data_IF_536203170388
#
_entry.id   IF_536203170388
#
_cell.length_a   1.000
_cell.length_b   1.000
_cell.length_c   1.000
_cell.angle_alpha   90.00
_cell.angle_beta   90.00
_cell.angle_gamma   90.00
#
_symmetry.space_group_name_H-M   'P 1'
#
loop_
_entity.id
_entity.type
_entity.pdbx_description
1 polymer ?
#
# COMPACT_ATOMS: atom_id res chain seq x y z
N UNK A 1 29.60 24.12 -20.24
CA UNK A 1 30.94 23.70 -19.42
C UNK A 1 30.03 23.70 -17.82
N UNK A 2 30.00 22.89 -16.90
CA UNK A 2 30.29 21.33 -16.93
C UNK A 2 29.56 21.19 -15.55
N UNK A 3 28.94 19.70 -15.51
CA UNK A 3 28.79 18.52 -14.45
C UNK A 3 27.91 19.42 -13.20
N UNK A 4 27.50 18.41 -12.19
CA UNK A 4 26.74 17.22 -11.71
C UNK A 4 26.13 17.28 -10.76
N UNK A 5 25.25 16.37 -10.62
CA UNK A 5 24.49 15.08 -10.59
C UNK A 5 24.25 14.91 -8.50
N UNK A 6 23.36 14.83 -8.17
CA UNK A 6 22.68 13.84 -7.11
C UNK A 6 22.90 14.46 -5.60
N UNK A 7 21.51 14.94 -5.27
CA UNK A 7 20.90 14.82 -4.57
C UNK A 7 20.30 13.58 -3.53
N UNK A 8 21.06 12.62 -3.09
CA UNK A 8 19.88 11.55 -2.32
C UNK A 8 20.06 11.42 -0.71
N UNK A 9 19.35 11.15 -0.04
CA UNK A 9 19.45 10.63 1.12
C UNK A 9 20.10 11.32 2.25
N UNK A 10 19.04 12.44 2.97
CA UNK A 10 19.40 11.78 4.53
C UNK A 10 18.38 11.52 5.27
N UNK A 11 18.41 10.41 5.82
CA UNK A 11 18.03 9.34 6.85
C UNK A 11 18.86 8.41 7.29
N UNK A 12 18.89 8.24 8.95
CA UNK A 12 19.00 6.97 9.79
C UNK A 12 20.55 7.37 9.97
N UNK A 13 20.47 7.75 11.07
CA UNK A 13 20.68 7.10 12.25
C UNK A 13 20.79 7.99 13.87
N UNK A 14 19.66 7.66 14.57
CA UNK A 14 19.38 7.84 15.23
C UNK A 14 18.68 6.22 16.29
N UNK A 15 19.80 5.53 17.30
CA UNK A 15 19.45 4.69 18.04
C UNK A 15 19.62 3.46 17.92
N UNK A 16 20.78 2.93 18.52
CA UNK A 16 20.69 1.37 18.35
C UNK A 16 21.89 1.11 19.93
N UNK A 17 21.21 1.49 20.98
CA UNK A 17 21.78 0.89 22.27
C UNK A 17 21.23 -0.41 22.61
N UNK A 18 22.08 -1.38 21.99
CA UNK A 18 21.74 -3.20 22.12
C UNK A 18 22.35 -3.32 23.70
N UNK A 19 21.89 -4.70 24.10
CA UNK A 19 22.42 -4.97 25.38
C UNK A 19 23.90 -4.94 25.47
N UNK A 20 24.71 -5.05 26.36
CA UNK A 20 26.06 -5.21 26.94
C UNK A 20 27.05 -6.60 26.30
N UNK A 21 27.22 -6.49 25.36
CA UNK A 21 27.32 -7.34 24.17
C UNK A 21 28.92 -7.81 25.05
N UNK A 22 28.83 -9.89 24.98
CA UNK A 22 29.70 -10.38 25.61
C UNK A 22 31.21 -10.09 25.17
N UNK A 23 31.24 -9.34 24.51
CA UNK A 23 32.95 -8.78 24.09
C UNK A 23 33.31 -7.50 25.32
N UNK A 24 32.24 -6.89 26.01
CA UNK A 24 32.40 -6.16 27.32
C UNK A 24 32.61 -6.65 28.27
N UNK A 25 31.86 -7.79 28.40
CA UNK A 25 32.21 -8.60 29.72
C UNK A 25 33.81 -9.75 30.09
N UNK A 26 34.03 -10.26 28.11
CA UNK A 26 35.30 -10.66 28.26
C UNK A 26 36.52 -9.24 28.21
N UNK A 27 36.46 -8.05 28.11
CA UNK A 27 36.96 -7.43 27.83
C UNK A 27 37.57 -6.82 29.72
N UNK A 28 35.79 -6.73 30.34
CA UNK A 28 36.39 -6.66 31.72
C UNK A 28 37.17 -7.99 32.53
N UNK A 29 36.98 -9.00 32.18
CA UNK A 29 37.32 -10.26 33.23
C UNK A 29 38.92 -10.54 32.02
N UNK A 30 39.49 -9.90 31.26
CA UNK A 30 40.74 -9.93 30.92
C UNK A 30 41.71 -8.50 31.73
N UNK A 31 40.71 -7.45 32.12
CA UNK A 31 41.59 -6.38 32.83
C UNK A 31 41.25 -6.69 34.63
N UNK A 32 40.81 -7.40 34.96
CA UNK A 32 40.78 -8.32 35.55
C UNK A 32 41.47 -9.41 36.28
N UNK A 33 41.82 -10.18 35.27
CA UNK A 33 42.88 -11.13 35.38
C UNK A 33 44.24 -10.64 34.94
N UNK A 34 44.37 -9.08 34.35
CA UNK A 34 45.89 -8.71 34.31
C UNK A 34 45.79 -7.87 36.00
N UNK A 35 45.12 -6.93 36.49
CA UNK A 35 45.08 -6.38 38.15
C UNK A 35 45.01 -7.45 39.01
N UNK A 36 44.74 -9.18 39.03
CA UNK A 36 45.15 -10.14 39.81
C UNK A 36 46.78 -10.33 39.75
N UNK A 37 47.30 -10.46 38.26
CA UNK A 37 48.55 -10.71 37.88
C UNK A 37 49.50 -9.64 38.47
N UNK A 38 48.90 -7.92 38.79
CA UNK A 38 49.66 -7.22 39.13
C UNK A 38 49.81 -7.66 40.73
N UNK A 39 48.48 -8.08 41.23
CA UNK A 39 48.50 -8.40 42.52
C UNK A 39 49.49 -9.34 43.15
N UNK A 40 49.38 -10.31 42.22
CA UNK A 40 50.32 -11.98 42.70
C UNK A 40 51.95 -11.20 42.61
N UNK A 41 51.93 -10.22 41.51
CA UNK A 41 53.35 -9.73 41.57
C UNK A 41 53.91 -9.02 42.57
N UNK A 42 52.65 -7.99 42.96
CA UNK A 42 52.80 -7.18 43.97
C UNK A 42 53.47 -8.23 45.75
N UNK A 43 52.11 -9.08 45.91
CA UNK A 43 52.60 -9.92 47.04
C UNK A 43 53.72 -10.54 47.03
N UNK A 44 54.45 -11.04 45.56
CA UNK A 44 55.65 -11.77 45.87
C UNK A 44 56.71 -10.60 46.02
N UNK A 45 56.91 -9.49 45.65
CA UNK A 45 57.50 -8.34 46.23
C UNK A 45 57.46 -8.11 47.47
N UNK A 46 56.25 -7.98 47.93
CA UNK A 46 56.52 -7.39 49.33
C UNK A 46 56.69 -8.53 50.74
N UNK A 47 56.25 -9.93 49.55
CA UNK A 47 56.89 -11.45 50.41
C UNK A 47 58.37 -11.39 50.47
N UNK A 48 59.08 -10.46 49.52
CA UNK A 48 60.61 -10.66 49.00
C UNK A 48 61.01 -9.21 49.99
N UNK A 49 60.43 -8.16 50.10
CA UNK A 49 60.71 -7.30 51.19
C UNK A 49 60.47 -7.81 52.79
N UNK A 50 59.29 -8.21 53.10
CA UNK A 50 59.24 -8.66 54.23
C UNK A 50 60.24 -9.82 54.80
N UNK A 51 61.13 -10.72 53.77
CA UNK A 51 61.95 -11.63 54.29
C UNK A 51 63.16 -10.77 54.44
N UNK A 52 63.59 -10.12 53.84
CA UNK A 52 64.33 -8.98 54.09
C UNK A 52 64.19 -8.11 55.69
N UNK A 53 63.24 -7.61 55.78
CA UNK A 53 62.85 -6.63 56.81
C UNK A 53 62.15 -7.70 58.02
N UNK A 54 61.83 -8.99 58.09
CA UNK A 54 62.25 -10.18 58.94
C UNK A 54 63.51 -10.45 59.77
N UNK A 55 64.61 -10.38 58.80
CA UNK A 55 66.08 -11.00 59.38
C UNK A 55 66.26 -9.72 59.80
N UNK A 56 65.96 -8.24 59.77
CA UNK A 56 66.99 -7.09 60.64
C UNK A 56 66.03 -6.73 61.80
N UNK A 57 64.45 -6.83 62.07
CA UNK A 57 64.64 -5.85 63.50
C UNK A 57 63.23 -6.78 64.13
N UNK A 58 63.79 -7.23 65.81
CA UNK A 58 62.62 -7.75 66.99
C UNK A 58 62.72 -6.06 67.72
N UNK A 59 61.45 -5.51 68.76
CA UNK A 59 60.84 -6.92 69.42
C UNK A 59 59.28 -6.81 68.83
N UNK A 60 58.49 -7.95 68.94
CA UNK A 60 56.90 -7.88 68.54
C UNK A 60 56.48 -7.60 69.57
N UNK A 61 55.00 -6.78 69.54
CA UNK A 61 54.20 -6.65 70.14
C UNK A 61 52.64 -6.00 69.39
N UNK A 62 52.98 -5.22 68.25
CA UNK A 62 51.66 -4.48 67.61
C UNK A 62 51.24 -5.32 66.43
N UNK A 63 52.10 -6.06 65.80
CA UNK A 63 51.62 -6.91 64.32
C UNK A 63 50.43 -7.74 64.29
N UNK A 64 50.10 -8.22 65.39
CA UNK A 64 49.37 -8.90 65.31
C UNK A 64 48.02 -8.34 65.79
N UNK A 65 47.97 -7.04 66.26
CA UNK A 65 46.76 -6.76 66.44
C UNK A 65 46.12 -6.24 64.76
N UNK A 66 47.40 -5.06 64.11
CA UNK A 66 46.97 -5.02 62.52
C UNK A 66 46.49 -5.91 61.65
N UNK A 67 47.26 -6.96 62.21
CA UNK A 67 46.42 -8.47 61.48
C UNK A 67 45.25 -8.21 61.75
N UNK A 68 44.83 -8.33 62.82
CA UNK A 68 43.41 -9.16 63.28
C UNK A 68 42.82 -7.70 62.67
N UNK A 69 42.97 -6.62 62.61
CA UNK A 69 42.18 -5.29 62.11
C UNK A 69 41.86 -5.65 60.80
N UNK A 70 42.77 -5.86 60.06
CA UNK A 70 43.12 -5.87 58.37
C UNK A 70 41.62 -7.20 57.99
N UNK A 71 41.94 -8.78 59.09
CA UNK A 71 40.95 -9.47 58.60
C UNK A 71 39.41 -9.04 58.92
N UNK A 72 39.70 -8.21 59.85
CA UNK A 72 37.93 -7.37 60.10
C UNK A 72 37.59 -7.03 58.75
N UNK A 73 38.54 -5.98 58.32
CA UNK A 73 38.30 -5.13 57.59
C UNK A 73 37.45 -5.54 56.22
N UNK A 74 38.55 -6.56 56.17
CA UNK A 74 38.30 -7.93 54.74
C UNK A 74 37.04 -8.80 54.98
N UNK A 75 36.83 -8.80 56.08
CA UNK A 75 35.52 -10.05 56.25
C UNK A 75 34.53 -8.90 56.14
N UNK A 76 34.26 -7.78 56.49
CA UNK A 76 32.96 -6.78 56.72
C UNK A 76 33.04 -5.90 54.68
N UNK A 77 34.47 -5.87 54.43
CA UNK A 77 33.74 -5.85 52.58
C UNK A 77 33.50 -6.79 52.18
N UNK A 78 33.70 -8.27 52.43
CA UNK A 78 33.38 -9.15 52.06
C UNK A 78 31.95 -9.43 51.93
N UNK A 79 31.40 -8.99 53.71
CA UNK A 79 29.98 -9.21 53.83
C UNK A 79 29.02 -8.13 52.75
N UNK A 80 30.04 -6.96 52.41
CA UNK A 80 29.50 -5.94 51.86
C UNK A 80 29.40 -6.28 50.33
N UNK A 81 30.34 -6.29 49.69
CA UNK A 81 30.53 -7.15 48.34
C UNK A 81 29.27 -8.44 48.33
N UNK A 82 29.05 -9.22 49.10
CA UNK A 82 28.25 -10.38 49.11
C UNK A 82 26.98 -9.62 49.02
N UNK A 83 26.28 -8.54 49.66
CA UNK A 83 25.26 -8.04 49.94
C UNK A 83 25.02 -7.41 48.61
N UNK A 84 26.01 -6.45 48.34
CA UNK A 84 26.21 -5.72 46.55
C UNK A 84 25.48 -7.05 45.63
N UNK A 85 26.33 -7.98 45.76
CA UNK A 85 26.19 -8.61 44.30
C UNK A 85 25.18 -9.54 44.49
N UNK A 86 24.30 -9.80 45.49
CA UNK A 86 22.80 -10.01 46.12
C UNK A 86 22.25 -9.56 45.41
N UNK A 87 21.99 -8.40 45.81
CA UNK A 87 21.60 -6.86 45.34
C UNK A 87 20.98 -6.96 43.90
N UNK A 88 22.37 -6.87 42.90
CA UNK A 88 22.71 -7.01 41.69
C UNK A 88 21.59 -7.93 41.46
N UNK A 89 21.73 -9.20 41.41
CA UNK A 89 21.49 -10.46 41.29
C UNK A 89 19.86 -10.11 41.06
N UNK A 90 19.16 -9.77 42.12
CA UNK A 90 17.91 -9.34 42.74
C UNK A 90 17.58 -8.24 41.56
N UNK A 91 17.66 -7.13 41.16
CA UNK A 91 17.58 -6.83 40.73
C UNK A 91 18.00 -6.90 39.16
N UNK A 92 18.65 -7.41 39.18
CA UNK A 92 18.41 -7.82 37.37
C UNK A 92 17.66 -8.72 37.50
N UNK A 93 17.68 -10.18 37.65
CA UNK A 93 16.47 -11.06 37.55
C UNK A 93 15.50 -10.24 37.71
N UNK A 94 14.85 -9.27 38.21
CA UNK A 94 13.22 -8.85 38.37
C UNK A 94 13.15 -7.73 37.19
N UNK A 95 14.02 -7.05 37.19
CA UNK A 95 14.06 -5.28 36.00
C UNK A 95 14.20 -6.40 34.94
N UNK A 96 15.21 -7.68 34.84
CA UNK A 96 15.24 -8.18 33.44
C UNK A 96 14.59 -9.01 32.81
N UNK A 97 13.57 -9.47 33.97
CA UNK A 97 12.46 -10.31 33.30
C UNK A 97 11.63 -9.64 33.26
N UNK A 98 10.51 -8.55 34.21
CA UNK A 98 9.74 -7.36 33.36
C UNK A 98 9.77 -6.49 32.43
N UNK A 99 11.71 -6.45 32.16
CA UNK A 99 11.32 -5.51 31.01
C UNK A 99 11.84 -6.42 29.74
N UNK A 100 12.54 -7.66 29.54
CA UNK A 100 11.92 -8.29 28.27
C UNK A 100 11.05 -9.03 28.88
N UNK A 101 10.03 -9.91 29.37
CA UNK A 101 8.18 -9.72 29.05
C UNK A 101 7.83 -8.62 28.25
N UNK A 102 7.86 -7.37 28.90
CA UNK A 102 7.10 -6.08 28.16
C UNK A 102 7.37 -5.90 26.99
N UNK A 103 9.07 -5.69 26.46
CA UNK A 103 9.49 -5.60 24.86
C UNK A 103 9.34 -6.88 24.27
N UNK A 104 9.47 -7.75 25.05
CA UNK A 104 8.81 -8.95 23.34
C UNK A 104 7.60 -9.15 23.62
N UNK A 105 6.65 -8.76 24.57
CA UNK A 105 5.52 -8.88 23.71
C UNK A 105 4.81 -7.69 23.14
N UNK A 106 5.39 -6.91 23.29
CA UNK A 106 5.46 -5.71 22.41
C UNK A 106 5.47 -5.52 21.35
N UNK A 107 7.05 -6.29 20.87
CA UNK A 107 7.85 -6.24 19.64
C UNK A 107 7.10 -7.65 18.83
N UNK A 108 6.27 -8.72 19.60
CA UNK A 108 5.95 -9.84 19.36
C UNK A 108 4.22 -9.51 18.85
N UNK A 109 3.56 -8.94 19.54
CA UNK A 109 2.43 -7.73 19.05
C UNK A 109 2.68 -6.96 17.77
N UNK A 110 3.49 -6.22 17.68
CA UNK A 110 3.64 -5.12 16.50
C UNK A 110 3.90 -5.87 15.41
N UNK A 111 5.17 -6.98 15.47
CA UNK A 111 5.03 -8.46 14.54
C UNK A 111 3.79 -8.49 14.01
N UNK A 112 3.07 -9.32 15.06
CA UNK A 112 1.83 -10.22 14.52
C UNK A 112 0.53 -8.89 13.75
N UNK A 113 0.78 -7.55 14.30
CA UNK A 113 -0.21 -6.95 13.87
C UNK A 113 0.43 -6.42 12.39
N UNK A 114 1.63 -6.63 11.83
CA UNK A 114 2.25 -6.29 10.69
C UNK A 114 1.57 -7.35 9.78
N UNK A 115 2.04 -8.84 10.40
CA UNK A 115 1.59 -10.12 9.75
C UNK A 115 0.48 -10.07 8.88
N UNK A 116 -0.50 -10.04 10.13
CA UNK A 116 -1.89 -9.65 10.08
C UNK A 116 -2.42 -8.56 8.80
N UNK A 117 -1.82 -7.98 9.31
CA UNK A 117 -2.47 -6.41 7.87
C UNK A 117 -1.67 -6.99 6.45
N UNK A 118 -0.67 -7.55 6.66
CA UNK A 118 -0.04 -8.10 5.04
C UNK A 118 -1.08 -9.53 4.87
N UNK A 119 -1.35 -10.64 5.64
CA UNK A 119 -2.43 -11.67 5.41
C UNK A 119 -3.76 -11.22 4.91
N UNK A 120 -4.19 -10.21 5.69
CA UNK A 120 -5.72 -9.68 5.79
C UNK A 120 -5.76 -9.12 4.26
N UNK A 121 -4.62 -8.20 3.54
CA UNK A 121 -4.43 -7.25 2.57
C UNK A 121 -4.34 -8.88 1.23
N UNK A 122 -3.60 -9.01 1.46
CA UNK A 122 -3.47 -10.33 0.44
C UNK A 122 -4.42 -11.46 -0.21
N UNK A 123 -5.68 -11.83 1.33
CA UNK A 123 -6.72 -12.32 0.94
C UNK A 123 -7.81 -11.59 0.79
N UNK A 124 -7.86 -10.34 1.08
CA UNK A 124 -8.96 -9.30 0.66
C UNK A 124 -8.59 -9.42 -1.10
N UNK A 125 -7.64 -8.98 -1.50
CA UNK A 125 -6.77 -8.76 -2.97
C UNK A 125 -7.64 -10.15 -3.42
N UNK A 126 -7.24 -11.25 -3.19
CA UNK A 126 -7.50 -12.62 -3.93
C UNK A 126 -8.94 -12.52 -3.59
N UNK A 127 -9.74 -12.66 -2.63
CA UNK A 127 -11.08 -12.54 -2.73
C UNK A 127 -11.71 -11.55 -3.61
N UNK A 128 -11.11 -10.05 -3.59
CA UNK A 128 -11.88 -8.94 -4.51
C UNK A 128 -11.37 -9.79 -5.85
N UNK A 129 -10.52 -10.60 -6.26
CA UNK A 129 -10.16 -11.04 -7.89
C UNK A 129 -11.32 -12.60 -8.14
N UNK A 130 -11.46 -12.99 -6.65
CA UNK A 130 -12.18 -14.30 -7.31
C UNK A 130 -14.04 -14.12 -6.96
N UNK A 131 -14.36 -12.94 -6.60
CA UNK A 131 -15.79 -12.57 -6.33
C UNK A 131 -16.38 -11.30 -6.64
N UNK A 132 -15.22 -10.76 -7.59
CA UNK A 132 -15.99 -9.56 -8.75
C UNK A 132 -15.50 -9.64 -10.14
N UNK A 133 -16.29 -10.62 -10.83
CA UNK A 133 -16.50 -11.25 -11.90
C UNK A 133 -15.73 -10.07 -12.43
N UNK A 134 -15.94 -8.87 -12.73
CA UNK A 134 -15.59 -7.60 -14.14
C UNK A 134 -14.81 -6.70 -13.23
N UNK A 135 -13.45 -6.25 -13.12
CA UNK A 135 -13.41 -4.92 -12.70
C UNK A 135 -14.01 -3.54 -12.61
N UNK A 136 -14.09 -2.99 -11.76
CA UNK A 136 -14.88 -2.03 -11.54
C UNK A 136 -14.97 -1.15 -12.72
N UNK A 137 -13.54 -0.71 -13.36
CA UNK A 137 -13.77 -0.09 -13.86
C UNK A 137 -14.36 -0.40 -15.60
N UNK A 138 -14.37 -1.75 -15.60
CA UNK A 138 -15.02 -2.26 -16.39
C UNK A 138 -16.34 -2.29 -16.72
N UNK A 139 -16.77 -2.51 -15.19
CA UNK A 139 -18.01 -1.80 -15.25
C UNK A 139 -18.79 -0.39 -15.40
N UNK A 140 -17.60 0.35 -15.09
CA UNK A 140 -18.17 1.58 -15.63
C UNK A 140 -17.44 2.00 -17.09
N UNK A 141 -16.40 1.58 -17.42
CA UNK A 141 -16.79 1.50 -19.11
C UNK A 141 -18.19 1.28 -19.56
N UNK A 142 -18.47 0.03 -19.19
CA UNK A 142 -19.87 -0.81 -20.02
C UNK A 142 -20.91 0.36 -19.62
N UNK A 143 -21.23 0.88 -18.57
CA UNK A 143 -21.85 1.62 -18.15
C UNK A 143 -22.05 2.90 -18.71
N UNK A 144 -21.14 3.56 -18.95
CA UNK A 144 -20.91 4.34 -19.76
C UNK A 144 -21.31 4.29 -21.39
N UNK A 145 -20.86 3.29 -21.68
CA UNK A 145 -21.53 2.67 -22.75
C UNK A 145 -22.98 2.84 -23.06
N UNK A 146 -23.54 2.03 -21.89
CA UNK A 146 -24.78 1.45 -22.16
C UNK A 146 -25.82 3.22 -21.83
N UNK A 147 -25.17 3.87 -21.12
CA UNK A 147 -25.80 5.18 -21.33
C UNK A 147 -25.53 6.19 -22.29
N UNK A 148 -24.40 6.23 -22.78
CA UNK A 148 -24.52 6.76 -24.27
C UNK A 148 -25.60 6.11 -25.32
N UNK A 149 -25.94 4.62 -25.35
CA UNK A 149 -26.53 3.95 -26.34
C UNK A 149 -28.67 4.78 -25.71
N UNK A 150 -28.57 4.72 -24.66
CA UNK A 150 -29.92 5.40 -24.00
C UNK A 150 -29.90 6.55 -24.42
N UNK A 151 -29.00 7.54 -24.26
CA UNK A 151 -28.72 8.83 -24.51
C UNK A 151 -29.46 9.03 -26.32
N UNK A 152 -28.64 8.22 -26.65
CA UNK A 152 -29.11 8.29 -28.69
C UNK A 152 -30.54 7.79 -28.81
N UNK A 153 -31.11 6.39 -27.92
CA UNK A 153 -32.07 6.50 -27.79
C UNK A 153 -33.47 6.96 -27.44
N UNK A 154 -33.10 8.12 -26.21
CA UNK A 154 -33.84 9.07 -25.84
C UNK A 154 -34.22 9.82 -27.27
N UNK A 155 -32.92 10.64 -27.68
CA UNK A 155 -32.75 11.58 -28.43
C UNK A 155 -33.52 11.62 -29.54
N UNK A 156 -33.17 9.92 -30.09
CA UNK A 156 -33.90 9.14 -31.07
C UNK A 156 -35.71 9.02 -31.48
N UNK A 157 -36.26 8.42 -29.70
CA UNK A 157 -37.61 8.76 -29.33
C UNK A 157 -38.07 10.62 -29.80
N UNK A 158 -37.68 11.24 -29.11
CA UNK A 158 -38.05 12.50 -29.35
C UNK A 158 -38.11 13.31 -30.64
N UNK A 159 -36.72 12.40 -31.33
CA UNK A 159 -36.74 12.90 -32.95
C UNK A 159 -37.73 12.13 -33.40
N UNK A 160 -38.23 10.59 -33.63
CA UNK A 160 -39.55 10.13 -33.87
C UNK A 160 -41.15 11.23 -33.84
N UNK A 161 -40.81 11.39 -32.07
CA UNK A 161 -42.19 11.71 -31.79
C UNK A 161 -42.40 12.89 -32.40
N UNK A 162 -41.27 14.41 -32.69
CA UNK A 162 -42.09 15.20 -33.49
C UNK A 162 -41.67 14.75 -35.28
N UNK A 163 -41.48 14.07 -36.24
CA UNK A 163 -41.58 13.51 -37.20
C UNK A 163 -42.67 13.20 -37.05
N UNK A 164 -43.64 12.47 -36.21
CA UNK A 164 -44.52 11.58 -36.41
C UNK A 164 -45.56 12.86 -36.44
N UNK A 165 -45.53 13.74 -35.96
CA UNK A 165 -46.54 15.31 -36.07
C UNK A 165 -46.43 15.62 -37.64
N UNK A 166 -45.46 15.11 -38.10
CA UNK A 166 -45.50 15.72 -40.12
C UNK A 166 -46.46 14.84 -40.66
N UNK A 167 -47.28 15.57 -41.01
CA UNK A 167 -48.42 15.24 -42.47
C UNK A 167 -48.01 15.23 -43.93
N UNK A 168 -48.92 14.25 -44.48
CA UNK A 168 -48.15 14.44 -45.76
C UNK A 168 -48.53 15.64 -46.31
N UNK A 169 -49.34 16.65 -45.96
CA UNK A 169 -50.10 17.98 -46.49
C UNK A 169 -48.51 18.70 -46.35
N UNK A 170 -47.31 18.53 -45.64
CA UNK A 170 -46.26 19.73 -44.77
C UNK A 170 -44.96 18.66 -45.38
N UNK A 171 -44.77 18.52 -46.80
CA UNK A 171 -43.31 17.84 -47.27
C UNK A 171 -42.30 18.94 -47.24
N UNK A 172 -42.34 20.19 -46.80
CA UNK A 172 -41.69 20.92 -47.05
C UNK A 172 -40.72 21.44 -45.09
N UNK A 173 -41.41 20.42 -43.88
CA UNK A 173 -41.15 20.76 -42.95
C UNK A 173 -39.68 19.92 -42.36
N UNK A 174 -39.29 20.69 -41.43
CA UNK A 174 -37.94 20.25 -42.01
C UNK A 174 -37.58 18.98 -40.69
N UNK A 175 -36.63 17.80 -40.97
CA UNK A 175 -37.17 16.25 -40.12
C UNK A 175 -35.90 15.92 -38.77
N UNK A 176 -36.30 16.04 -38.02
CA UNK A 176 -35.02 15.88 -37.11
C UNK A 176 -34.56 14.75 -37.29
N UNK A 177 -33.32 15.18 -37.02
CA UNK A 177 -32.32 13.57 -37.15
C UNK A 177 -32.36 12.91 -36.04
N UNK A 178 -31.88 11.78 -36.77
CA UNK A 178 -32.16 10.46 -36.21
C UNK A 178 -30.56 10.15 -35.64
N UNK A 179 -30.31 9.43 -34.92
CA UNK A 179 -28.70 9.23 -34.28
C UNK A 179 -28.60 7.52 -35.04
N UNK A 180 -27.33 7.08 -35.74
CA UNK A 180 -27.56 6.13 -36.04
C UNK A 180 -27.38 4.85 -34.71
N UNK A 181 -26.76 3.63 -34.74
CA UNK A 181 -26.73 2.47 -33.52
C UNK A 181 -25.81 3.45 -33.00
N UNK A 182 -24.48 3.62 -33.59
CA UNK A 182 -23.27 4.15 -33.55
C UNK A 182 -23.06 5.35 -32.46
N UNK A 183 -24.61 6.17 -32.76
CA UNK A 183 -24.56 7.59 -32.22
C UNK A 183 -24.69 8.52 -32.80
N UNK A 184 -23.80 8.64 -33.86
CA UNK A 184 -23.29 9.93 -35.18
C UNK A 184 -24.66 9.77 -35.85
N UNK A 185 -24.51 10.84 -36.55
CA UNK A 185 -25.63 11.50 -37.81
C UNK A 185 -25.70 11.19 -38.56
N UNK A 186 -26.07 10.32 -39.88
CA UNK A 186 -26.06 10.06 -41.09
C UNK A 186 -25.44 11.47 -41.99
N UNK A 187 -24.83 11.46 -42.51
CA UNK A 187 -24.30 12.55 -43.94
C UNK A 187 -25.72 12.43 -44.59
N UNK A 188 -26.23 10.96 -45.17
CA UNK A 188 -27.22 10.92 -46.04
C UNK A 188 -28.36 11.21 -45.51
N UNK A 189 -28.82 11.66 -44.29
CA UNK A 189 -30.41 12.43 -43.65
C UNK A 189 -30.97 13.27 -44.20
N UNK A 190 -32.17 13.29 -44.69
CA UNK A 190 -32.51 14.13 -45.50
C UNK A 190 -33.00 15.24 -44.79
N UNK A 191 -33.45 16.64 -45.72
CA UNK A 191 -33.51 17.78 -44.72
C UNK A 191 -35.28 18.27 -43.97
N UNK A 192 -35.91 17.39 -45.08
CA UNK A 192 -37.29 17.39 -45.31
C UNK A 192 -37.62 15.80 -46.11
N UNK A 193 -38.94 15.76 -45.86
CA UNK A 193 -39.65 14.73 -46.58
C UNK A 193 -39.66 14.73 -48.41
N UNK A 194 -39.64 15.97 -49.06
CA UNK A 194 -39.50 16.39 -50.45
C UNK A 194 -37.72 15.90 -50.89
N UNK A 195 -36.62 15.98 -49.67
CA UNK A 195 -35.28 15.54 -50.19
C UNK A 195 -35.76 14.14 -50.34
N UNK A 196 -35.69 12.95 -49.18
CA UNK A 196 -35.96 12.31 -49.04
C UNK A 196 -36.95 11.39 -50.52
N UNK A 197 -37.95 11.92 -50.83
CA UNK A 197 -38.76 11.39 -52.36
C UNK A 197 -37.84 12.01 -53.12
N UNK A 198 -36.46 12.57 -53.45
CA UNK A 198 -35.58 12.85 -54.54
C UNK A 198 -34.66 12.51 -54.96
N UNK A 199 -34.81 11.13 -53.84
CA UNK A 199 -33.13 10.56 -53.99
C UNK A 199 -33.08 9.45 -54.42
N UNK A 200 -32.36 9.16 -55.30
CA UNK A 200 -32.17 7.67 -56.20
C UNK A 200 -31.68 6.78 -55.07
N UNK A 201 -32.67 5.41 -56.14
CA UNK A 201 -32.40 3.90 -55.50
C UNK A 201 -31.38 3.93 -55.16
N UNK A 202 -29.85 4.19 -55.49
CA UNK A 202 -28.65 4.17 -54.49
C UNK A 202 -28.37 4.54 -53.34
N UNK A 203 -28.84 6.02 -53.25
CA UNK A 203 -28.77 6.96 -52.17
C UNK A 203 -30.06 6.09 -50.91
N UNK A 204 -31.21 5.86 -51.34
CA UNK A 204 -31.75 5.37 -50.54
C UNK A 204 -31.22 3.98 -50.06
N UNK A 205 -31.01 3.23 -50.70
CA UNK A 205 -30.21 1.97 -50.28
C UNK A 205 -29.67 2.09 -49.13
N UNK A 206 -28.00 2.94 -49.59
CA UNK A 206 -27.38 3.57 -48.56
C UNK A 206 -27.63 4.35 -47.22
N UNK A 207 -28.84 5.22 -47.30
CA UNK A 207 -29.60 5.51 -45.91
C UNK A 207 -30.37 4.24 -45.18
N UNK A 208 -31.03 3.26 -46.06
CA UNK A 208 -31.29 2.09 -45.39
C UNK A 208 -29.94 1.17 -44.45
N UNK A 209 -28.43 1.09 -45.17
CA UNK A 209 -27.58 0.31 -44.97
C UNK A 209 -27.33 1.44 -43.11
N UNK A 210 -27.15 2.93 -43.76
CA UNK A 210 -26.98 3.61 -42.41
C UNK A 210 -27.41 3.38 -40.62
N UNK A 211 -28.86 3.03 -40.90
CA UNK A 211 -29.42 2.65 -40.06
C UNK A 211 -29.72 1.13 -39.99
N UNK A 212 -28.91 0.74 -40.41
CA UNK A 212 -29.68 -1.12 -40.26
C UNK A 212 -30.82 -1.57 -40.66
N UNK A 213 -31.79 -0.64 -41.66
CA UNK A 213 -32.78 -1.08 -42.12
C UNK A 213 -32.97 -1.88 -42.95
N UNK A 214 -33.41 -3.02 -43.46
CA UNK A 214 -33.45 -4.11 -44.42
C UNK A 214 -34.17 -3.34 -45.78
N UNK A 215 -32.82 -3.69 -46.48
CA UNK A 215 -33.14 -3.48 -48.17
C UNK A 215 -34.48 -4.12 -49.01
N UNK A 216 -35.13 -3.60 -49.84
CA UNK A 216 -35.77 -4.03 -50.58
C UNK A 216 -35.49 -3.84 -52.21
N UNK A 217 -35.95 -4.30 -53.00
CA UNK A 217 -36.01 -3.57 -54.48
C UNK A 217 -36.61 -2.78 -54.56
N UNK A 218 -38.11 -2.44 -53.93
CA UNK A 218 -39.26 -1.91 -53.82
C UNK A 218 -38.48 -0.58 -53.47
N UNK A 219 -37.85 0.35 -54.36
CA UNK A 219 -38.01 1.86 -53.75
C UNK A 219 -39.06 2.49 -52.93
N UNK A 220 -40.42 1.87 -53.40
CA UNK A 220 -41.83 2.75 -52.47
C UNK A 220 -41.66 2.12 -51.29
N UNK A 221 -41.11 0.36 -50.80
CA UNK A 221 -41.33 -0.64 -49.77
C UNK A 221 -40.16 0.41 -49.08
N UNK A 222 -39.19 0.58 -49.43
CA UNK A 222 -37.84 1.58 -48.86
C UNK A 222 -38.49 2.31 -48.23
N UNK A 223 -38.60 3.23 -49.06
CA UNK A 223 -39.52 4.59 -48.39
C UNK A 223 -40.63 4.37 -47.11
N UNK A 224 -41.58 3.15 -47.48
CA UNK A 224 -42.26 3.15 -45.86
C UNK A 224 -41.59 2.80 -44.99
N UNK A 225 -40.21 1.91 -45.00
CA UNK A 225 -39.67 1.16 -43.92
C UNK A 225 -38.42 2.05 -43.19
N UNK A 226 -38.02 3.39 -44.24
CA UNK A 226 -37.67 4.19 -43.62
C UNK A 226 -38.64 5.37 -42.67
N UNK A 227 -39.74 5.75 -43.54
CA UNK A 227 -41.15 6.86 -42.70
C UNK A 227 -41.47 6.01 -41.03
N UNK A 228 -41.31 4.35 -41.39
CA UNK A 228 -41.57 4.30 -40.52
C UNK A 228 -40.72 3.66 -39.18
N UNK A 229 -39.14 3.83 -39.76
CA UNK A 229 -38.33 3.94 -38.37
C UNK A 229 -38.21 5.62 -38.37
N UNK A 230 -38.51 6.54 -38.89
CA UNK A 230 -38.53 7.94 -38.47
C UNK A 230 -39.30 8.36 -37.66
N UNK A 231 -40.91 7.90 -37.51
CA UNK A 231 -42.06 7.83 -36.90
C UNK A 231 -42.95 8.23 -37.70
N UNK A 232 -43.26 8.18 -39.14
CA UNK A 232 -44.15 8.88 -39.85
C UNK A 232 -44.85 7.19 -40.37
N UNK A 233 -46.19 7.13 -39.66
CA UNK A 233 -46.72 6.05 -39.90
C UNK A 233 -47.85 6.17 -41.09
N UNK A 234 -48.57 7.42 -41.56
CA UNK A 234 -49.37 7.49 -42.55
C UNK A 234 -49.46 8.78 -43.36
N UNK A 235 -47.80 8.41 -44.03
CA UNK A 235 -48.01 9.10 -45.28
C UNK A 235 -48.23 8.04 -46.42
N UNK A 236 -50.18 8.09 -47.42
CA UNK A 236 -50.46 7.33 -48.24
C UNK A 236 -49.45 7.38 -49.75
N UNK A 237 -48.17 7.26 -49.96
CA UNK A 237 -48.34 7.63 -51.31
C UNK A 237 -48.72 7.25 -52.47
N UNK A 238 -49.22 8.13 -52.52
CA UNK A 238 -51.00 7.96 -53.59
C UNK A 238 -49.85 7.89 -55.00
N UNK A 239 -49.95 6.74 -55.66
CA UNK A 239 -48.94 6.16 -56.99
C UNK A 239 -50.17 6.50 -57.87
#
# INVERSE_FOLDING_TARGET
MSTTLDASATAVEANARGPLSNSDAARLATVMQHTLGGLDTTLKIFNEQSSVFSAGVAPEMDRTADIQDLQKRLNDHSKTQRRFIRGAKKTIREDFKKTISDRLRNDVSAQIKREVAMQVKDQVDQQIRDHIPTPLEQQALDNKRQISKIKASLTNSEARAKNSTLQASNLDEPLMPILKPDGSKSHLFPADLRSLFSYEPDMTKALMKDFDIEEDDSLQVNYGRFMRHIGIENVQIAG
#
